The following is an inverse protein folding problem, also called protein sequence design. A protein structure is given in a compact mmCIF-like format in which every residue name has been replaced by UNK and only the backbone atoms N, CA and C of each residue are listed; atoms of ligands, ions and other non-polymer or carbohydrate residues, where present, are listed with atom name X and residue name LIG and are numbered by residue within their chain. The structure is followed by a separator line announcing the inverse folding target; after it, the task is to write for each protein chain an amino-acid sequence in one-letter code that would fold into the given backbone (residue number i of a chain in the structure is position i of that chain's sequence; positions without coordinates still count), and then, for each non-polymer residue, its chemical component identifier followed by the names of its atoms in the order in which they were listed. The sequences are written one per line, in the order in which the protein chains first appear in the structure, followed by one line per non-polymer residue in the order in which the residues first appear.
data_IF_002966787684
#
_entry.id   IF_002966787684
#
_cell.length_a   1.000
_cell.length_b   1.000
_cell.length_c   1.000
_cell.angle_alpha   90.00
_cell.angle_beta   90.00
_cell.angle_gamma   90.00
#
_symmetry.space_group_name_H-M   'P 1'
#
loop_
_entity.id
_entity.type
_entity.pdbx_description
1 polymer ?
#
# COMPACT_ATOMS: atom_id res chain seq x y z
N UNK A 1 74.10 1.40 5.29
CA UNK A 1 73.28 0.29 5.12
C UNK A 1 71.97 0.58 5.46
N UNK A 2 71.16 0.72 4.56
CA UNK A 2 69.24 1.39 4.67
C UNK A 2 69.11 0.23 4.05
N UNK A 3 68.06 -0.09 5.62
CA UNK A 3 67.21 -1.35 5.27
C UNK A 3 65.90 -0.27 4.78
N UNK A 4 65.62 -1.15 3.79
CA UNK A 4 64.04 -0.49 3.22
C UNK A 4 62.79 -1.30 3.65
N UNK A 5 62.29 -0.60 4.43
CA UNK A 5 60.67 -1.50 4.77
C UNK A 5 59.92 -1.65 3.70
N UNK A 6 59.52 -2.87 3.40
CA UNK A 6 58.46 -2.87 2.11
C UNK A 6 57.27 -2.94 3.08
N UNK A 7 56.29 -2.08 2.76
CA UNK A 7 54.65 -1.68 3.22
C UNK A 7 54.20 -2.56 1.96
N UNK A 8 53.82 -3.83 2.25
CA UNK A 8 52.99 -4.60 1.99
C UNK A 8 51.30 -3.51 2.19
N UNK A 9 50.55 -3.36 0.97
CA UNK A 9 49.39 -2.97 0.82
C UNK A 9 48.47 -3.90 0.47
N UNK A 10 47.94 -4.78 1.29
CA UNK A 10 46.55 -5.92 1.13
C UNK A 10 45.61 -5.04 0.79
N UNK A 11 45.50 -5.09 -0.57
CA UNK A 11 44.19 -4.53 -1.25
C UNK A 11 43.30 -5.67 -1.18
N UNK A 12 42.29 -5.24 -0.17
CA UNK A 12 41.11 -5.64 0.25
C UNK A 12 40.28 -5.85 -1.38
N UNK A 13 40.28 -7.84 -1.78
CA UNK A 13 39.03 -7.76 -2.50
C UNK A 13 37.63 -6.90 -2.75
N UNK A 14 37.30 -6.76 -3.40
CA UNK A 14 35.68 -5.72 -3.73
C UNK A 14 35.15 -6.88 -3.24
N UNK A 15 34.12 -6.32 -2.02
CA UNK A 15 33.12 -7.69 -1.55
C UNK A 15 31.97 -7.60 -2.76
N UNK A 16 31.68 -9.28 -3.41
CA UNK A 16 31.10 -9.56 -4.27
C UNK A 16 29.73 -8.62 -3.88
N UNK A 17 29.19 -8.15 -5.02
CA UNK A 17 27.97 -7.18 -5.15
C UNK A 17 26.59 -7.95 -4.13
N UNK A 18 26.09 -7.50 -3.41
CA UNK A 18 24.85 -8.10 -2.42
C UNK A 18 23.64 -8.01 -3.17
N UNK A 19 23.33 -9.26 -3.19
CA UNK A 19 21.83 -9.48 -3.47
C UNK A 19 20.56 -9.21 -3.07
N UNK A 20 20.32 -8.06 -4.15
CA UNK A 20 18.41 -7.35 -3.03
C UNK A 20 17.32 -8.38 -2.81
N UNK A 21 17.27 -8.65 -1.74
CA UNK A 21 16.50 -10.12 -1.05
C UNK A 21 15.16 -9.13 -1.31
N UNK A 22 14.20 -9.63 -1.91
CA UNK A 22 12.65 -8.87 -2.15
C UNK A 22 11.95 -10.43 -1.33
N UNK A 23 10.85 -10.11 -1.14
CA UNK A 23 9.80 -11.22 -0.01
C UNK A 23 8.46 -10.54 -1.12
N UNK A 24 8.01 -11.83 -1.78
CA UNK A 24 6.65 -11.60 -2.68
C UNK A 24 5.46 -11.80 -1.90
N UNK A 25 4.40 -11.03 -2.04
CA UNK A 25 3.29 -11.51 -0.90
C UNK A 25 2.17 -10.78 -1.55
N UNK A 26 1.34 -12.34 -2.16
CA UNK A 26 0.13 -12.31 -3.12
C UNK A 26 -0.66 -13.13 -2.94
N UNK A 27 -1.67 -13.25 -2.81
CA UNK A 27 -2.71 -14.69 -2.75
C UNK A 27 -2.64 -15.06 -3.96
N UNK A 28 -2.69 -14.34 -4.77
CA UNK A 28 -2.88 -15.03 -6.33
C UNK A 28 -1.54 -15.80 -6.85
N UNK A 29 -1.67 -17.32 -6.39
CA UNK A 29 0.02 -17.52 -7.15
C UNK A 29 0.16 -17.70 -8.29
N UNK A 30 -0.45 -17.49 -9.27
CA UNK A 30 -0.47 -17.03 -10.64
C UNK A 30 0.48 -15.67 -10.80
N UNK A 31 0.33 -14.58 -10.14
CA UNK A 31 0.82 -13.18 -9.80
C UNK A 31 1.97 -13.39 -9.36
N UNK A 32 1.99 -14.02 -8.33
CA UNK A 32 3.56 -14.35 -7.39
C UNK A 32 4.58 -15.23 -8.47
N UNK A 33 3.95 -16.09 -9.27
CA UNK A 33 5.28 -16.87 -10.36
C UNK A 33 5.45 -15.60 -11.22
N UNK A 34 4.92 -15.09 -11.51
CA UNK A 34 4.81 -13.66 -12.61
C UNK A 34 6.06 -12.91 -12.37
N UNK A 35 5.48 -12.33 -10.92
CA UNK A 35 6.36 -11.58 -10.27
C UNK A 35 7.36 -12.00 -10.36
N UNK A 36 8.24 -13.34 -9.52
CA UNK A 36 8.99 -13.72 -9.01
C UNK A 36 9.97 -14.14 -10.21
N UNK A 37 9.21 -15.34 -11.53
CA UNK A 37 10.52 -14.75 -12.83
C UNK A 37 10.71 -13.58 -13.16
N UNK A 38 9.88 -12.58 -13.23
CA UNK A 38 10.09 -11.00 -13.78
C UNK A 38 11.46 -10.61 -13.18
N UNK A 39 11.50 -10.43 -11.11
CA UNK A 39 12.60 -10.05 -10.57
C UNK A 39 13.70 -10.91 -10.76
N UNK A 40 13.19 -11.95 -10.60
CA UNK A 40 14.81 -13.41 -11.12
C UNK A 40 15.20 -13.16 -12.27
N UNK A 41 14.75 -12.47 -13.17
CA UNK A 41 15.54 -11.86 -14.65
C UNK A 41 16.40 -11.00 -14.36
N UNK A 42 16.25 -10.30 -13.17
CA UNK A 42 17.71 -9.34 -12.77
C UNK A 42 18.71 -10.39 -12.30
N UNK A 43 20.03 -10.37 -12.53
CA UNK A 43 21.13 -11.07 -11.58
C UNK A 43 21.45 -10.37 -10.40
N UNK A 44 20.95 -9.20 -10.14
CA UNK A 44 21.54 -8.70 -8.94
C UNK A 44 19.93 -8.48 -8.07
N UNK A 45 18.74 -9.28 -8.20
CA UNK A 45 18.11 -9.70 -7.38
C UNK A 45 17.46 -10.93 -6.90
N UNK A 46 17.24 -10.99 -5.49
CA UNK A 46 16.54 -12.43 -5.52
C UNK A 46 15.49 -12.79 -4.91
N UNK A 47 14.70 -13.43 -5.43
CA UNK A 47 13.74 -13.62 -4.30
C UNK A 47 13.62 -14.73 -3.09
N UNK A 48 13.44 -14.13 -2.23
CA UNK A 48 14.08 -14.94 -0.94
C UNK A 48 12.80 -15.66 -0.13
N UNK A 49 11.95 -15.29 -0.58
CA UNK A 49 10.70 -15.82 0.19
C UNK A 49 9.11 -15.35 -0.54
N UNK A 50 8.12 -16.29 -0.73
CA UNK A 50 6.63 -15.96 -1.41
C UNK A 50 6.04 -15.90 0.15
N UNK A 51 4.73 -15.58 -0.11
CA UNK A 51 3.70 -15.30 0.91
C UNK A 51 2.18 -15.36 0.37
N UNK A 52 1.26 -16.27 0.82
CA UNK A 52 0.01 -15.91 0.31
C UNK A 52 -1.07 -14.98 0.98
N UNK A 53 -0.59 -14.43 2.33
CA UNK A 53 -1.33 -13.90 3.24
C UNK A 53 -0.44 -13.25 4.34
N UNK A 54 -1.41 -12.09 5.13
CA UNK A 54 -0.42 -10.95 6.03
C UNK A 54 0.39 -11.97 7.22
N UNK A 55 -0.34 -13.22 7.46
CA UNK A 55 0.40 -13.64 8.58
C UNK A 55 2.13 -14.20 8.61
N UNK A 56 2.01 -15.06 7.18
CA UNK A 56 3.10 -15.75 6.72
C UNK A 56 3.82 -14.85 5.77
N UNK A 57 3.44 -13.51 5.69
CA UNK A 57 3.94 -12.74 5.02
C UNK A 57 4.99 -11.77 6.00
N UNK A 58 4.19 -11.51 7.61
CA UNK A 58 4.95 -11.19 8.50
C UNK A 58 6.31 -12.33 9.13
N UNK A 59 5.86 -13.32 9.35
CA UNK A 59 6.59 -14.47 9.31
C UNK A 59 7.70 -14.53 8.67
N UNK A 60 7.28 -14.36 7.53
CA UNK A 60 8.93 -14.21 6.37
C UNK A 60 10.13 -12.95 5.99
N UNK A 61 9.02 -11.72 6.94
CA UNK A 61 9.71 -10.42 6.92
C UNK A 61 10.85 -11.06 8.16
N UNK A 62 10.44 -11.95 9.35
CA UNK A 62 11.47 -11.77 10.71
C UNK A 62 12.47 -12.95 10.57
N UNK A 63 12.10 -13.66 9.18
CA UNK A 63 13.18 -14.53 9.32
C UNK A 63 14.04 -14.42 7.94
N UNK A 64 13.41 -13.75 7.11
CA UNK A 64 14.65 -12.96 5.87
C UNK A 64 14.99 -12.27 5.69
N UNK A 65 14.66 -11.29 6.21
CA UNK A 65 15.24 -9.81 6.60
C UNK A 65 15.27 -9.43 4.85
N UNK A 66 14.29 -9.30 4.50
CA UNK A 66 14.41 -8.86 2.85
C UNK A 66 14.35 -7.25 3.03
N UNK A 67 15.38 -6.77 1.50
CA UNK A 67 15.74 -5.41 1.49
C UNK A 67 14.13 -4.63 1.10
N UNK A 68 13.05 -5.38 0.54
CA UNK A 68 11.69 -5.04 0.13
C UNK A 68 10.99 -5.99 0.45
N UNK A 69 9.50 -5.77 0.44
CA UNK A 69 8.54 -6.35 0.18
C UNK A 69 7.14 -6.10 -0.81
N UNK A 70 7.01 -6.66 -1.72
CA UNK A 70 6.48 -6.02 -2.65
C UNK A 70 5.23 -7.08 -2.61
N UNK A 71 3.93 -6.31 -1.89
CA UNK A 71 2.78 -6.11 -1.19
C UNK A 71 2.02 -6.31 -1.81
N UNK A 72 1.02 -7.31 -2.40
CA UNK A 72 -0.47 -6.86 -2.77
C UNK A 72 -1.00 -6.67 -1.24
N UNK A 73 -2.46 -5.40 -1.79
CA UNK A 73 -3.22 -4.95 -0.34
C UNK A 73 -4.58 -6.12 -0.26
N UNK A 74 -4.83 -6.81 -0.74
CA UNK A 74 -5.92 -7.63 -0.85
C UNK A 74 -5.60 -9.21 -0.44
N UNK A 75 -5.17 -9.32 0.72
CA UNK A 75 -4.44 -10.63 0.98
C UNK A 75 -5.71 -11.00 2.07
N UNK A 76 -6.14 -12.45 2.14
CA UNK A 76 -6.52 -12.82 3.49
C UNK A 76 -6.20 -12.68 4.68
N UNK A 77 -6.63 -12.88 6.14
CA UNK A 77 -6.15 -12.81 7.29
C UNK A 77 -5.92 -11.14 7.35
N UNK A 78 -5.04 -10.66 6.89
CA UNK A 78 -4.38 -9.13 7.48
C UNK A 78 -4.37 -8.42 6.19
N UNK A 79 -4.98 -7.08 6.18
CA UNK A 79 -4.89 -6.81 5.00
C UNK A 79 -3.58 -6.03 4.79
N UNK A 80 -3.04 -5.50 3.37
CA UNK A 80 -1.95 -5.57 3.11
C UNK A 80 -1.40 -4.29 3.77
N UNK A 81 -2.38 -2.80 4.06
CA UNK A 81 -1.97 -1.65 4.76
C UNK A 81 -1.64 -2.12 6.02
N UNK A 82 -2.39 -2.94 6.80
CA UNK A 82 -2.02 -3.39 8.06
C UNK A 82 -0.68 -3.94 8.30
N UNK A 83 -0.16 -4.91 7.44
CA UNK A 83 1.09 -5.73 6.98
C UNK A 83 2.28 -4.54 7.00
N UNK A 84 1.79 -3.77 6.07
CA UNK A 84 2.92 -2.34 5.77
C UNK A 84 3.09 -1.93 7.11
N UNK A 85 2.53 -1.42 7.70
CA UNK A 85 2.41 -0.84 9.01
C UNK A 85 3.16 -1.24 10.26
N UNK A 86 3.08 -2.91 9.57
CA UNK A 86 3.48 -3.81 10.94
C UNK A 86 5.07 -4.04 10.62
N UNK A 87 5.47 -3.86 9.15
CA UNK A 87 7.04 -4.28 8.42
C UNK A 87 7.48 -2.73 8.90
N UNK A 88 7.47 -1.52 8.74
CA UNK A 88 7.50 -0.75 9.57
C UNK A 88 7.86 -0.37 10.86
N UNK A 89 6.96 -0.97 11.57
CA UNK A 89 7.54 -0.69 12.86
C UNK A 89 8.62 -2.00 13.62
N UNK A 90 8.08 -3.09 12.88
CA UNK A 90 9.01 -4.39 13.22
C UNK A 90 10.43 -4.52 12.77
N UNK A 91 10.39 -3.67 11.40
CA UNK A 91 11.48 -4.17 10.15
C UNK A 91 11.68 -2.82 9.63
N UNK A 92 11.95 -1.54 10.05
CA UNK A 92 12.31 -0.61 9.73
C UNK A 92 13.01 -0.46 8.59
N UNK A 93 14.66 -1.32 8.38
CA UNK A 93 14.98 -1.54 6.97
C UNK A 93 14.39 -1.94 5.82
N UNK A 94 13.38 -2.59 6.02
CA UNK A 94 12.64 -3.23 4.98
C UNK A 94 11.52 -1.99 4.21
N UNK A 95 11.91 -2.07 2.99
CA UNK A 95 10.94 -1.28 2.46
C UNK A 95 9.96 -1.70 1.59
N UNK A 96 8.98 -1.14 1.67
CA UNK A 96 7.41 -1.85 0.88
C UNK A 96 7.15 -0.98 -0.25
N UNK A 97 6.89 -1.74 -1.37
CA UNK A 97 6.26 -1.66 -2.72
C UNK A 97 4.72 -2.24 -2.80
N UNK A 98 3.94 -1.44 -2.74
CA UNK A 98 2.58 -1.54 -2.75
C UNK A 98 1.89 -2.41 -4.58
N UNK A 99 1.84 -3.35 -4.50
CA UNK A 99 1.02 -3.76 -5.75
C UNK A 99 -0.52 -3.98 -5.91
N UNK A 100 -1.35 -3.50 -6.29
CA UNK A 100 -2.47 -3.66 -6.60
C UNK A 100 -3.48 -3.52 -7.88
N UNK A 101 -4.91 -4.29 -7.80
CA UNK A 101 -5.10 -3.92 -9.06
C UNK A 101 -6.42 -2.56 -9.23
N UNK A 102 -6.43 -1.95 -8.41
CA UNK A 102 -7.52 -0.91 -8.44
C UNK A 102 -6.67 0.33 -7.52
N UNK A 103 -6.64 1.42 -8.40
CA UNK A 103 -6.10 2.97 -8.17
C UNK A 103 -7.27 3.10 -7.41
N UNK A 104 -7.08 3.73 -6.30
CA UNK A 104 -8.18 4.62 -5.29
C UNK A 104 -7.07 5.68 -5.00
N UNK A 105 -7.66 7.35 -4.67
CA UNK A 105 -6.73 8.44 -3.97
C UNK A 105 -6.86 8.26 -2.89
N UNK A 106 -7.96 6.84 -1.93
CA UNK A 106 -8.07 7.04 -0.47
C UNK A 106 -6.81 5.95 -0.13
N UNK A 107 -6.86 5.11 -0.76
CA UNK A 107 -5.61 3.92 -0.60
C UNK A 107 -4.51 4.19 -1.47
N UNK A 108 -4.12 5.29 -2.11
CA UNK A 108 -2.75 5.95 -2.01
C UNK A 108 -2.53 6.64 -0.74
N UNK A 109 -3.37 7.71 -0.38
CA UNK A 109 -3.14 8.49 0.98
C UNK A 109 -2.61 7.65 2.55
N UNK A 110 -3.31 6.58 2.37
CA UNK A 110 -3.36 5.43 3.10
C UNK A 110 -1.93 4.49 2.65
N UNK A 111 -1.87 4.44 1.48
CA UNK A 111 -0.66 3.93 1.54
C UNK A 111 0.67 4.82 1.62
N UNK A 112 0.94 5.89 1.38
CA UNK A 112 1.74 6.81 1.80
C UNK A 112 2.28 7.12 3.37
N UNK A 113 0.87 7.34 4.58
CA UNK A 113 0.70 7.08 5.66
C UNK A 113 1.86 6.20 6.20
N UNK A 114 1.24 4.83 6.12
CA UNK A 114 2.35 3.53 6.29
C UNK A 114 3.50 3.31 5.77
N UNK A 115 4.03 4.66 5.43
CA UNK A 115 5.41 4.63 4.72
C UNK A 115 5.78 3.43 3.87
N UNK A 116 5.28 3.32 2.79
CA UNK A 116 5.26 2.57 1.63
C UNK A 116 6.22 3.54 1.12
N UNK A 117 7.42 2.91 0.34
CA UNK A 117 8.55 3.61 -0.49
C UNK A 117 7.78 3.62 -2.14
N UNK A 118 6.81 2.71 -2.80
CA UNK A 118 6.34 2.83 -3.47
C UNK A 118 4.97 2.01 -3.99
N UNK A 119 4.08 2.35 -5.37
CA UNK A 119 3.13 1.98 -5.58
C UNK A 119 2.70 1.87 -6.88
N UNK A 120 2.55 0.33 -7.24
CA UNK A 120 2.24 0.05 -8.70
C UNK A 120 1.06 -0.77 -8.82
N UNK A 121 -0.08 -0.28 -10.19
CA UNK A 121 -1.06 -0.90 -10.07
C UNK A 121 -0.42 -2.82 -11.01
N UNK A 122 -1.13 -3.01 -10.45
CA UNK A 122 -0.84 -4.81 -11.56
C UNK A 122 -1.04 -4.91 -12.64
N UNK A 123 -1.96 -4.10 -13.70
CA UNK A 123 -2.11 -4.02 -15.15
C UNK A 123 -0.95 -3.39 -15.38
N UNK A 124 0.24 -2.49 -14.68
CA UNK A 124 0.86 -2.05 -15.12
C UNK A 124 2.52 -2.43 -14.46
N UNK A 125 2.40 -3.88 -14.00
CA UNK A 125 3.51 -4.52 -13.57
C UNK A 125 4.61 -4.91 -14.62
N UNK A 126 4.13 -5.38 -15.61
CA UNK A 126 4.87 -5.59 -16.43
C UNK A 126 5.80 -4.47 -16.98
N UNK A 127 5.76 -3.65 -16.88
CA UNK A 127 6.62 -2.35 -17.43
C UNK A 127 6.74 -1.32 -16.64
N UNK A 128 6.44 -1.58 -15.15
CA UNK A 128 6.52 -0.44 -14.08
C UNK A 128 7.42 -1.19 -12.86
N UNK A 129 7.26 -2.52 -12.42
CA UNK A 129 7.43 -3.51 -11.15
C UNK A 129 9.43 -3.40 -11.34
N UNK A 130 9.65 -3.81 -12.08
CA UNK A 130 10.94 -3.75 -12.27
C UNK A 130 11.78 -2.10 -11.76
N UNK A 131 11.02 -1.28 -12.82
CA UNK A 131 11.59 0.14 -12.58
C UNK A 131 11.22 0.62 -10.99
N UNK A 132 10.18 0.38 -10.76
CA UNK A 132 9.75 0.38 -8.86
C UNK A 132 11.20 0.08 -8.02
N UNK A 133 11.77 -1.28 -8.41
CA UNK A 133 12.58 -1.85 -7.95
C UNK A 133 13.47 -1.43 -7.82
N UNK A 134 13.99 -1.24 -8.82
CA UNK A 134 15.55 0.06 -9.19
C UNK A 134 15.26 1.01 -8.38
N UNK A 135 14.31 2.17 -8.52
CA UNK A 135 14.10 3.31 -7.52
C UNK A 135 13.89 3.03 -6.11
N UNK A 136 13.79 1.92 -5.66
CA UNK A 136 13.51 1.94 -4.60
C UNK A 136 14.95 1.30 -3.32
N UNK A 137 15.91 0.45 -4.34
CA UNK A 137 16.91 -0.12 -3.90
C UNK A 137 17.87 1.57 -4.28
N UNK A 138 17.95 2.23 -4.48
CA UNK A 138 18.48 3.40 -4.81
C UNK A 138 18.08 4.47 -3.93
N UNK A 139 17.11 4.07 -3.16
CA UNK A 139 16.57 5.26 -1.65
C UNK A 139 15.79 5.98 -2.52
N UNK A 140 15.17 6.12 -3.88
CA UNK A 140 13.99 6.83 -4.43
C UNK A 140 12.98 6.43 -4.04
N UNK A 141 11.70 7.09 -3.92
CA UNK A 141 10.13 6.55 -3.90
C UNK A 141 9.74 6.59 -5.50
N UNK A 142 9.16 5.66 -5.82
CA UNK A 142 8.32 5.17 -6.98
C UNK A 142 6.66 5.37 -6.91
N UNK A 143 6.02 6.12 -7.42
CA UNK A 143 4.42 6.34 -7.68
C UNK A 143 4.31 6.09 -8.98
N UNK A 144 3.64 5.25 -9.55
CA UNK A 144 2.88 5.61 -10.76
C UNK A 144 2.35 6.89 -11.53
N UNK A 145 2.27 7.27 -12.60
CA UNK A 145 1.80 9.09 -12.94
C UNK A 145 0.40 9.26 -12.41
N UNK A 146 -0.22 8.18 -12.41
CA UNK A 146 -1.75 8.29 -12.04
C UNK A 146 -1.66 9.13 -10.33
N UNK A 147 -0.88 8.57 -9.24
CA UNK A 147 -0.80 8.79 -8.19
C UNK A 147 0.23 9.90 -8.15
N UNK A 148 1.07 9.81 -9.10
CA UNK A 148 1.90 11.26 -8.82
C UNK A 148 1.32 12.35 -8.89
N UNK A 149 0.20 12.52 -10.17
CA UNK A 149 -0.66 13.22 -10.25
C UNK A 149 -1.64 14.17 -9.34
N UNK A 150 -2.69 12.56 -8.63
CA UNK A 150 -3.30 12.73 -7.77
C UNK A 150 -2.37 13.29 -6.50
N UNK A 151 -1.58 13.09 -6.05
CA UNK A 151 -0.43 13.85 -5.30
C UNK A 151 -0.24 14.97 -5.13
N UNK A 152 0.09 15.81 -6.77
CA UNK A 152 0.73 16.82 -6.79
C UNK A 152 -0.83 17.42 -6.75
N UNK A 153 -1.73 17.28 -7.05
CA UNK A 153 -3.70 17.77 -7.21
C UNK A 153 -3.75 18.05 -5.53
N UNK A 154 -3.90 16.69 -5.16
CA UNK A 154 -3.75 17.42 -3.43
C UNK A 154 -2.66 18.04 -2.70
N UNK A 155 -1.53 18.28 -2.89
CA UNK A 155 -0.53 19.27 -2.76
C UNK A 155 -0.95 20.37 -2.84
N UNK A 156 -1.36 20.97 -4.06
CA UNK A 156 -1.71 21.88 -4.54
C UNK A 156 -2.95 22.56 -4.00
N UNK A 157 -4.44 21.65 -3.66
CA UNK A 157 -5.54 22.00 -3.13
C UNK A 157 -5.32 22.54 -1.63
N UNK A 158 -4.31 21.54 -0.79
CA UNK A 158 -4.01 21.84 0.43
C UNK A 158 -2.39 22.80 0.76
N UNK A 159 -2.06 23.66 -0.92
CA UNK A 159 -1.42 25.24 -0.33
C UNK A 159 -2.07 26.05 -0.87
N UNK A 160 -3.67 25.67 -1.64
CA UNK A 160 -3.81 27.13 -2.13
C UNK A 160 -5.22 27.03 -0.71
N UNK A 161 -5.33 26.39 0.03
CA UNK A 161 -6.63 26.81 0.97
C UNK A 161 -6.74 26.21 2.66
N UNK A 162 -4.91 26.17 2.68
CA UNK A 162 -5.27 26.45 4.03
C UNK A 162 -4.57 27.44 4.87
N UNK A 163 -5.43 28.70 5.77
CA UNK A 163 -4.38 29.11 6.88
C UNK A 163 -4.47 28.05 7.93
N UNK A 164 -3.58 28.01 9.17
CA UNK A 164 -3.20 27.25 10.14
C UNK A 164 -4.13 26.31 10.71
N UNK A 165 -4.83 25.42 10.28
CA UNK A 165 -5.69 24.90 11.63
C UNK A 165 -5.31 23.52 10.73
N UNK A 166 -4.49 22.71 11.58
CA UNK A 166 -4.56 21.38 11.10
C UNK A 166 -4.41 20.24 11.79
N UNK A 167 -4.97 19.65 12.45
CA UNK A 167 -5.41 18.35 12.74
C UNK A 167 -6.29 17.73 11.68
N UNK A 168 -5.67 16.31 10.74
CA UNK A 168 -6.71 15.15 10.01
C UNK A 168 -7.79 14.97 10.88
N UNK A 169 -9.32 15.69 10.64
CA UNK A 169 -10.27 15.16 11.27
C UNK A 169 -10.63 13.47 10.61
N UNK A 170 -9.75 12.65 11.73
CA UNK A 170 -9.91 11.09 12.32
C UNK A 170 -11.38 10.71 11.83
N UNK A 171 -12.23 11.62 12.41
CA UNK A 171 -13.75 11.43 12.37
C UNK A 171 -14.46 11.53 11.29
N UNK A 172 -13.80 12.47 10.01
CA UNK A 172 -14.93 12.78 8.76
C UNK A 172 -14.84 11.54 8.22
N UNK A 173 -16.13 11.22 7.26
CA UNK A 173 -15.93 10.33 6.41
C UNK A 173 -15.16 10.42 5.05
N UNK A 174 -14.75 9.83 4.08
CA UNK A 174 -14.31 9.92 3.31
C UNK A 174 -15.50 10.61 1.82
N UNK A 175 -15.37 11.07 0.93
CA UNK A 175 -16.17 11.02 -0.10
C UNK A 175 -16.78 9.85 -0.81
N UNK A 176 -16.18 9.09 -0.63
CA UNK A 176 -16.39 7.60 -0.71
C UNK A 176 -17.55 6.34 0.26
N UNK A 177 -16.94 7.26 1.42
CA UNK A 177 -17.49 6.75 2.83
C UNK A 177 -19.27 7.11 2.41
N UNK A 178 -19.04 8.38 1.89
CA UNK A 178 -20.51 9.45 2.01
C UNK A 178 -21.40 8.56 0.87
N UNK A 179 -20.56 8.70 -0.33
CA UNK A 179 -21.93 7.98 -1.36
C UNK A 179 -22.24 6.94 -0.78
N UNK A 180 -21.09 6.22 0.14
CA UNK A 180 -22.03 4.54 0.53
C UNK A 180 -23.24 4.67 1.46
N UNK A 181 -22.82 5.66 2.33
CA UNK A 181 -23.85 6.44 3.39
C UNK A 181 -25.00 6.62 2.49
N UNK A 182 -24.85 7.78 1.72
CA UNK A 182 -26.02 8.08 1.12
C UNK A 182 -27.02 7.38 0.28
N UNK A 183 -26.16 6.28 -0.14
CA UNK A 183 -26.79 5.20 -0.86
C UNK A 183 -27.71 3.99 0.03
N UNK A 184 -26.76 3.70 0.90
CA UNK A 184 -27.63 2.95 2.17
C UNK A 184 -28.74 3.58 2.65
N UNK A 185 -28.93 5.08 2.80
CA UNK A 185 -29.76 5.73 3.48
C UNK A 185 -30.95 6.21 2.98
N UNK A 186 -30.63 5.95 1.29
CA UNK A 186 -31.36 6.19 0.77
C UNK A 186 -32.16 4.80 0.25
N UNK A 187 -31.82 3.86 1.09
CA UNK A 187 -32.49 2.43 0.57
C UNK A 187 -32.15 1.24 0.29
N UNK A 188 -31.13 1.57 -0.55
CA UNK A 188 -30.71 1.02 -1.42
C UNK A 188 -29.93 -0.17 -0.44
N UNK A 189 -29.89 -1.87 -0.98
CA UNK A 189 -29.27 -2.69 -0.35
C UNK A 189 -27.81 -2.61 -0.82
N UNK A 190 -27.17 -3.55 -0.42
CA UNK A 190 -25.40 -3.43 -0.77
C UNK A 190 -25.50 -3.82 -2.01
N UNK A 191 -25.91 -4.60 -2.70
CA UNK A 191 -25.93 -4.99 -4.00
C UNK A 191 -26.04 -4.20 -5.16
N UNK A 192 -27.29 -3.23 -4.75
CA UNK A 192 -27.59 -1.87 -5.84
C UNK A 192 -26.76 -1.03 -5.29
N UNK A 193 -26.39 -0.62 -4.37
CA UNK A 193 -25.05 0.48 -4.10
C UNK A 193 -24.29 -0.18 -4.91
N UNK A 194 -23.39 -1.38 -4.91
CA UNK A 194 -22.65 -2.09 -5.25
C UNK A 194 -22.58 -1.80 -6.77
N UNK A 195 -24.08 -2.10 -7.18
CA UNK A 195 -24.07 -1.86 -8.84
C UNK A 195 -23.93 -0.27 -9.44
N UNK A 196 -25.02 0.39 -8.23
CA UNK A 196 -25.18 1.96 -8.40
C UNK A 196 -22.93 2.77 -8.57
N UNK A 197 -22.15 2.36 -8.02
CA UNK A 197 -20.83 2.97 -7.74
C UNK A 197 -19.48 2.22 -8.65
N UNK A 198 -20.03 0.82 -9.02
CA UNK A 198 -18.99 -0.22 -10.41
C UNK A 198 -18.33 -0.67 -9.30
N UNK A 199 -18.97 -1.57 -8.13
CA UNK A 199 -18.20 -2.20 -7.37
C UNK A 199 -18.28 -3.45 -7.10
N UNK A 200 -18.00 -4.87 -6.31
CA UNK A 200 -18.75 -5.67 -5.78
C UNK A 200 -19.62 -5.29 -4.28
N UNK A 201 -20.65 -6.22 -4.02
CA UNK A 201 -20.88 -5.67 -2.72
C UNK A 201 -20.16 -6.28 -1.64
N UNK A 202 -19.39 -7.39 -1.70
CA UNK A 202 -18.23 -7.32 -0.69
C UNK A 202 -17.60 -6.10 -0.44
N UNK A 203 -17.10 -5.02 -1.71
CA UNK A 203 -16.56 -3.77 -1.40
C UNK A 203 -17.19 -2.84 -0.09
N UNK A 204 -18.74 -2.51 -0.98
CA UNK A 204 -19.87 -2.21 -0.17
C UNK A 204 -19.46 -2.30 1.13
N UNK A 205 -20.14 -4.12 1.83
CA UNK A 205 -20.01 -4.17 2.98
C UNK A 205 -18.61 -4.14 4.03
N UNK A 206 -17.49 -3.92 3.33
CA UNK A 206 -16.41 -3.63 3.89
C UNK A 206 -16.18 -2.05 3.67
N UNK A 207 -16.89 -1.05 3.53
CA UNK A 207 -17.32 -0.30 3.22
C UNK A 207 -18.24 0.13 4.65
N UNK A 208 -19.27 -0.18 4.82
CA UNK A 208 -19.70 0.14 5.66
C UNK A 208 -19.15 -0.26 6.62
N UNK A 209 -18.68 -1.54 7.35
CA UNK A 209 -18.59 -2.11 8.13
C UNK A 209 -17.30 -1.12 8.93
N UNK A 210 -16.40 -0.46 7.85
CA UNK A 210 -15.52 0.78 8.26
C UNK A 210 -16.28 1.63 8.60
N UNK A 211 -17.37 2.36 8.34
CA UNK A 211 -18.22 3.41 8.18
C UNK A 211 -18.52 3.21 9.92
N UNK A 212 -19.44 2.03 10.10
CA UNK A 212 -19.75 1.80 11.54
C UNK A 212 -18.57 1.73 12.38
N UNK A 213 -17.71 1.53 12.51
CA UNK A 213 -16.95 1.60 13.56
C UNK A 213 -16.05 2.59 13.48
N UNK A 214 -16.05 3.62 12.60
CA UNK A 214 -15.05 5.06 12.65
C UNK A 214 -16.02 5.99 13.12
N UNK A 215 -17.60 5.57 12.92
CA UNK A 215 -18.39 6.91 13.16
C UNK A 215 -19.09 6.60 14.66
N UNK A 216 -18.25 5.06 15.32
CA UNK A 216 -19.09 4.46 16.73
C UNK A 216 -20.59 4.35 16.27
N UNK A 217 -20.82 3.93 15.14
CA UNK A 217 -22.51 3.54 15.03
C UNK A 217 -22.94 2.25 15.47
N UNK A 218 -23.54 2.25 16.50
CA UNK A 218 -24.36 0.87 17.36
C UNK A 218 -25.09 0.02 16.46
N UNK A 219 -25.81 0.87 15.44
CA UNK A 219 -27.02 0.35 14.58
C UNK A 219 -26.93 1.11 13.12
N UNK A 220 -27.40 0.03 12.01
CA UNK A 220 -27.73 0.58 10.65
C UNK A 220 -29.07 2.40 11.28
N UNK A 221 -29.55 2.44 11.92
CA UNK A 221 -30.58 3.19 12.06
C UNK A 221 -29.46 4.65 12.22
N UNK A 222 -28.17 4.24 13.19
CA UNK A 222 -27.59 5.50 13.46
C UNK A 222 -26.47 6.02 11.71
N UNK A 223 -26.47 5.40 11.05
CA UNK A 223 -25.72 5.60 9.99
C UNK A 223 -26.98 6.79 9.49
N UNK A 224 -28.39 6.01 9.09
CA UNK A 224 -29.25 6.94 8.74
C UNK A 224 -29.47 8.24 9.43
N UNK A 225 -29.47 8.12 10.38
CA UNK A 225 -29.92 9.00 11.32
C UNK A 225 -28.56 10.18 10.72
N UNK A 226 -27.32 9.89 10.77
CA UNK A 226 -26.60 10.70 10.64
C UNK A 226 -26.40 11.35 9.27
N UNK A 227 -26.70 10.10 8.11
CA UNK A 227 -27.47 10.81 6.70
C UNK A 227 -28.45 11.85 6.44
N UNK A 228 -29.16 12.01 7.35
CA UNK A 228 -30.44 12.61 7.52
C UNK A 228 -29.66 14.04 8.38
N UNK A 229 -29.41 14.33 9.24
CA UNK A 229 -28.43 14.96 10.13
C UNK A 229 -27.50 16.32 9.38
N UNK A 230 -27.12 15.41 8.16
CA UNK A 230 -25.94 16.18 7.25
C UNK A 230 -26.35 16.18 5.95
N UNK A 231 -27.63 16.41 5.98
CA UNK A 231 -28.46 16.42 4.58
C UNK A 231 -28.09 15.87 3.45
N UNK A 232 -27.59 14.42 3.63
CA UNK A 232 -26.83 13.81 2.44
C UNK A 232 -28.18 12.74 1.96
N UNK A 233 -29.56 12.92 2.68
CA UNK A 233 -30.82 12.02 2.09
C UNK A 233 -31.55 12.91 2.73
N UNK A 234 -32.91 12.96 1.88
CA UNK A 234 -34.20 13.76 2.56
C UNK A 234 -34.88 12.40 3.08
N UNK A 235 -35.22 13.00 4.04
CA UNK A 235 -36.06 12.18 4.89
C UNK A 235 -37.54 11.66 4.12
#
# INVERSE_FOLDING_TARGET
MAKEAATSTTGAAPAAPRTYKILVADDHSIVRRGIRSLLESQPDLEVCAEAADGVTTMECVVKQRPDLVVLDLTMPEKNGLEVARMIRERSPSTDVLILTMHFSEEVAREVLRCGARGYVLKSDADGELLSAVRHIKENKPFFTGKLAASMAESFVRDTRGAGPSGVPDEAALSQRELEVVQLLASGKSNKEAAASIGVSTRTVESHRNHIMRKMEFESFSDLIRFAIRNNLVQP
#
